data_IF_451204714646
#
_entry.id   IF_451204714646
#
_cell.length_a   1.000
_cell.length_b   1.000
_cell.length_c   1.000
_cell.angle_alpha   90.00
_cell.angle_beta   90.00
_cell.angle_gamma   90.00
#
_symmetry.space_group_name_H-M   'P 1'
#
loop_
_entity.id
_entity.type
_entity.pdbx_description
1 polymer ?
#
# COMPACT_ATOMS: atom_id res chain seq x y z
N UNK A 1 7.72 -4.78 -19.82
CA UNK A 1 8.45 -3.12 -20.22
C UNK A 1 7.68 -2.52 -21.00
N UNK A 2 7.25 -1.57 -20.71
CA UNK A 2 7.03 -0.06 -21.42
C UNK A 2 8.21 -0.16 -22.41
N UNK A 3 7.71 1.21 -23.22
CA UNK A 3 8.79 1.53 -23.96
C UNK A 3 9.95 2.68 -23.04
N UNK A 4 8.62 3.43 -22.29
CA UNK A 4 8.87 4.51 -21.54
C UNK A 4 10.35 3.66 -20.30
N UNK A 5 10.27 2.79 -19.79
CA UNK A 5 10.98 1.85 -18.64
C UNK A 5 12.65 1.98 -19.61
N UNK A 6 12.49 1.45 -21.10
CA UNK A 6 13.90 1.27 -21.53
C UNK A 6 14.14 2.96 -21.69
N UNK A 7 13.35 3.99 -21.78
CA UNK A 7 14.07 5.35 -21.99
C UNK A 7 14.42 5.94 -20.38
N UNK A 8 13.85 5.94 -19.54
CA UNK A 8 14.22 5.77 -18.14
C UNK A 8 15.60 5.32 -17.79
N UNK A 9 15.93 3.99 -18.27
CA UNK A 9 17.02 3.26 -17.60
C UNK A 9 18.00 3.85 -19.08
N UNK A 10 17.67 4.42 -20.37
CA UNK A 10 18.97 5.09 -20.94
C UNK A 10 19.15 6.06 -20.33
N UNK A 11 18.09 6.73 -20.20
CA UNK A 11 18.07 8.49 -19.40
C UNK A 11 18.97 8.14 -18.33
N UNK A 12 18.53 7.34 -17.55
CA UNK A 12 19.77 7.46 -15.96
C UNK A 12 21.25 6.74 -16.68
N UNK A 13 21.85 6.02 -18.04
CA UNK A 13 22.73 6.07 -17.69
C UNK A 13 23.50 6.82 -18.53
N UNK A 14 23.04 7.95 -19.26
CA UNK A 14 23.20 8.85 -19.95
C UNK A 14 23.45 10.23 -18.68
N UNK A 15 22.36 10.10 -17.75
CA UNK A 15 22.65 11.06 -16.49
C UNK A 15 22.09 12.94 -17.00
N UNK A 16 22.68 13.54 -16.99
CA UNK A 16 22.78 15.32 -17.00
C UNK A 16 23.02 15.33 -19.43
N UNK A 17 23.85 13.96 -19.35
CA UNK A 17 23.85 14.58 -20.93
C UNK A 17 22.91 14.39 -22.07
N UNK A 18 22.77 15.50 -22.67
CA UNK A 18 21.70 15.69 -23.16
C UNK A 18 21.56 14.88 -24.60
N UNK A 19 23.12 14.69 -24.77
CA UNK A 19 23.79 13.98 -25.97
C UNK A 19 24.64 12.89 -25.51
N UNK A 20 24.00 11.62 -26.21
CA UNK A 20 25.49 9.86 -26.03
C UNK A 20 25.82 9.86 -27.02
N UNK A 21 26.42 8.53 -27.38
CA UNK A 21 27.65 8.41 -28.70
C UNK A 21 27.87 7.34 -28.32
N UNK A 22 27.23 6.01 -28.34
CA UNK A 22 27.41 4.40 -27.86
C UNK A 22 27.14 3.55 -28.90
N UNK A 23 28.03 1.89 -28.97
CA UNK A 23 27.67 1.11 -29.80
C UNK A 23 26.46 0.46 -29.62
N UNK A 24 25.89 -0.41 -30.34
CA UNK A 24 24.59 -1.06 -29.92
C UNK A 24 25.18 -2.06 -29.22
N UNK A 25 26.46 -2.54 -28.98
CA UNK A 25 26.23 -3.75 -27.97
C UNK A 25 26.45 -3.16 -26.80
N UNK A 26 26.84 -1.99 -26.24
CA UNK A 26 27.16 -0.96 -25.15
C UNK A 26 25.48 -0.56 -24.51
N UNK A 27 24.51 -0.01 -25.69
CA UNK A 27 23.13 0.23 -25.38
C UNK A 27 22.58 -1.25 -25.61
N UNK A 28 22.86 -2.58 -25.86
CA UNK A 28 22.24 -3.42 -25.29
C UNK A 28 22.33 -3.83 -24.02
N UNK A 29 23.85 -3.92 -23.61
CA UNK A 29 23.81 -4.26 -22.20
C UNK A 29 23.16 -3.30 -21.34
N UNK A 30 23.20 -1.76 -21.90
CA UNK A 30 22.28 -0.80 -20.60
C UNK A 30 21.02 -1.38 -20.79
N UNK A 31 20.47 -1.62 -21.93
CA UNK A 31 19.17 -1.62 -22.26
C UNK A 31 18.41 -3.48 -21.78
N UNK A 32 19.77 -4.14 -21.32
CA UNK A 32 19.59 -5.39 -21.07
C UNK A 32 18.67 -6.18 -22.22
N UNK A 33 18.90 -6.07 -23.33
CA UNK A 33 18.12 -6.57 -24.57
C UNK A 33 19.29 -6.77 -25.81
N UNK A 34 18.43 -7.66 -26.63
CA UNK A 34 19.87 -7.94 -27.87
C UNK A 34 19.79 -6.86 -28.68
N UNK A 35 21.02 -6.43 -29.37
CA UNK A 35 21.50 -5.45 -30.45
C UNK A 35 20.29 -5.49 -31.51
N UNK A 36 19.52 -6.24 -31.51
CA UNK A 36 18.42 -6.19 -32.79
C UNK A 36 17.22 -5.41 -31.97
N UNK A 37 16.88 -5.79 -30.58
CA UNK A 37 15.98 -5.00 -30.07
C UNK A 37 15.93 -3.64 -29.79
N UNK A 38 17.28 -3.34 -29.60
CA UNK A 38 17.80 -1.97 -29.49
C UNK A 38 17.12 -0.98 -30.31
N UNK A 39 17.54 -1.10 -31.78
CA UNK A 39 17.27 -0.81 -32.88
C UNK A 39 15.77 -0.62 -33.13
N UNK A 40 15.01 -1.54 -32.75
CA UNK A 40 13.22 -1.37 -32.42
C UNK A 40 13.05 -0.27 -31.53
N UNK A 41 13.87 -0.22 -30.20
CA UNK A 41 13.26 0.26 -28.91
C UNK A 41 13.75 2.01 -29.33
N UNK A 42 15.12 1.93 -30.02
CA UNK A 42 15.37 3.55 -30.62
C UNK A 42 14.35 4.22 -31.48
N UNK A 43 13.92 3.09 -32.39
CA UNK A 43 12.75 3.56 -33.82
C UNK A 43 11.80 3.80 -32.66
N UNK A 44 10.94 3.41 -32.15
CA UNK A 44 9.88 3.49 -31.30
C UNK A 44 10.06 4.70 -30.11
N UNK A 45 11.27 5.00 -29.74
CA UNK A 45 11.42 5.83 -28.87
C UNK A 45 11.32 7.89 -29.49
N UNK A 46 12.22 7.16 -31.05
CA UNK A 46 12.52 8.49 -31.71
C UNK A 46 10.92 8.49 -32.02
N UNK A 47 10.00 7.85 -32.97
CA UNK A 47 8.56 8.24 -33.36
C UNK A 47 7.35 8.40 -32.21
N UNK A 48 7.93 8.52 -30.84
CA UNK A 48 7.24 8.69 -29.59
C UNK A 48 7.70 10.29 -29.46
N UNK A 49 8.82 10.68 -29.77
CA UNK A 49 9.81 12.04 -29.55
C UNK A 49 10.32 12.07 -28.58
N UNK A 50 11.05 11.00 -27.88
CA UNK A 50 12.19 10.94 -26.48
C UNK A 50 13.06 11.18 -26.86
N UNK A 51 13.76 10.32 -28.62
CA UNK A 51 15.13 11.17 -28.49
C UNK A 51 14.94 11.34 -30.23
N UNK A 52 15.44 12.32 -30.54
CA UNK A 52 16.52 11.80 -31.65
C UNK A 52 17.67 11.02 -31.80
N UNK A 53 17.25 10.32 -32.91
CA UNK A 53 18.26 8.98 -33.22
C UNK A 53 19.16 9.24 -34.52
N UNK A 54 20.41 9.20 -34.53
CA UNK A 54 20.86 8.38 -35.58
C UNK A 54 22.00 7.40 -35.85
N UNK A 55 21.54 6.65 -36.47
CA UNK A 55 22.53 5.25 -36.60
C UNK A 55 23.84 5.33 -37.11
N UNK A 56 24.55 4.13 -36.38
CA UNK A 56 25.59 4.52 -37.12
C UNK A 56 26.17 3.89 -37.64
N UNK A 57 26.77 4.18 -39.29
CA UNK A 57 26.99 3.41 -40.58
C UNK A 57 27.97 2.16 -40.71
N UNK A 58 27.90 1.00 -40.10
CA UNK A 58 29.57 -0.50 -40.46
C UNK A 58 29.80 -0.62 -39.03
N UNK A 59 30.48 -1.44 -39.32
CA UNK A 59 31.19 -2.26 -37.85
C UNK A 59 32.06 -0.83 -37.48
N UNK A 60 31.72 -0.88 -36.02
CA UNK A 60 32.64 0.28 -34.84
C UNK A 60 31.80 1.06 -35.27
N UNK A 61 30.91 1.94 -35.97
CA UNK A 61 30.21 3.35 -35.62
C UNK A 61 28.93 3.07 -34.76
N UNK A 62 29.40 4.27 -33.60
CA UNK A 62 28.63 4.38 -32.86
C UNK A 62 27.22 5.31 -33.05
N UNK A 63 26.74 4.84 -32.53
CA UNK A 63 24.86 5.36 -32.90
C UNK A 63 24.76 6.76 -31.85
N UNK A 64 24.27 7.72 -32.50
CA UNK A 64 23.87 8.81 -32.11
C UNK A 64 22.24 9.16 -31.44
N UNK A 65 21.98 9.62 -30.24
CA UNK A 65 20.93 9.70 -29.50
C UNK A 65 21.21 11.18 -28.93
N UNK A 66 20.22 12.09 -29.15
CA UNK A 66 19.93 13.36 -28.17
C UNK A 66 18.61 12.70 -28.30
N UNK A 67 18.99 13.66 -26.71
CA UNK A 67 17.47 13.24 -25.76
C UNK A 67 16.70 14.50 -25.74
N UNK A 68 14.94 14.38 -25.73
CA UNK A 68 14.43 15.66 -26.32
C UNK A 68 14.02 15.93 -24.84
N UNK A 69 13.76 15.49 -23.68
CA UNK A 69 13.63 15.87 -22.28
C UNK A 69 14.75 15.43 -21.40
N UNK A 70 14.98 16.79 -20.65
CA UNK A 70 15.33 16.27 -19.10
C UNK A 70 15.60 14.72 -18.42
N UNK A 71 16.22 14.07 -17.44
CA UNK A 71 16.04 13.24 -16.98
C UNK A 71 14.62 13.65 -15.85
N UNK A 72 14.54 14.64 -15.56
CA UNK A 72 13.64 15.42 -14.30
C UNK A 72 12.52 15.05 -14.64
N UNK A 73 12.19 15.77 -16.03
CA UNK A 73 10.99 15.62 -16.53
C UNK A 73 10.34 14.64 -17.31
N UNK A 74 11.30 13.43 -17.86
CA UNK A 74 10.92 12.36 -18.19
C UNK A 74 10.01 11.81 -16.85
N UNK A 75 10.81 11.43 -15.86
CA UNK A 75 10.82 10.53 -14.85
C UNK A 75 9.53 10.91 -14.23
N UNK A 76 9.38 12.70 -13.79
CA UNK A 76 7.85 13.22 -13.21
C UNK A 76 6.77 12.88 -14.20
N UNK A 77 6.56 13.14 -15.28
CA UNK A 77 6.11 12.79 -15.83
C UNK A 77 5.41 11.50 -16.51
N UNK A 78 6.44 10.58 -16.15
CA UNK A 78 5.87 9.34 -16.26
C UNK A 78 5.11 8.83 -14.89
N UNK A 79 5.86 9.36 -13.67
CA UNK A 79 5.71 8.96 -12.06
C UNK A 79 4.38 9.62 -12.50
N UNK A 80 3.31 10.63 -12.72
CA UNK A 80 2.13 11.48 -12.58
C UNK A 80 1.66 10.46 -13.42
N UNK A 81 1.77 10.11 -14.82
CA UNK A 81 0.87 9.18 -15.42
C UNK A 81 0.42 7.75 -15.08
N UNK A 82 1.73 7.30 -14.16
CA UNK A 82 1.69 5.95 -13.14
C UNK A 82 0.59 6.04 -12.22
N UNK A 83 0.67 7.35 -11.61
CA UNK A 83 0.04 7.73 -10.38
C UNK A 83 -1.83 7.68 -10.89
N UNK A 84 -2.20 8.93 -12.09
CA UNK A 84 -3.08 8.83 -12.55
C UNK A 84 -3.83 7.68 -12.66
N UNK A 85 -2.96 6.74 -13.63
CA UNK A 85 -3.19 4.99 -14.18
C UNK A 85 -3.74 4.01 -12.50
N UNK A 86 -3.28 4.58 -11.47
CA UNK A 86 -3.84 3.95 -10.15
C UNK A 86 -2.33 2.46 -10.26
N UNK A 87 -1.59 2.94 -11.25
CA UNK A 87 -0.51 1.50 -11.98
C UNK A 87 0.72 2.03 -10.46
N UNK A 88 0.12 1.78 -8.84
CA UNK A 88 1.32 1.74 -8.07
C UNK A 88 2.22 1.03 -7.92
N UNK A 89 1.79 -0.62 -8.27
CA UNK A 89 3.55 -1.60 -8.94
C UNK A 89 4.79 -0.62 -9.77
N UNK A 90 4.38 -0.18 -10.23
CA UNK A 90 4.86 0.30 -11.69
C UNK A 90 6.16 1.85 -11.25
N UNK A 91 5.08 2.26 -9.81
CA UNK A 91 5.75 3.80 -9.17
C UNK A 91 6.61 3.18 -8.18
N UNK A 92 5.99 2.25 -7.59
CA UNK A 92 7.22 1.85 -6.75
C UNK A 92 8.53 1.08 -7.07
N UNK A 93 8.35 0.35 -8.52
CA UNK A 93 9.55 -0.67 -9.29
C UNK A 93 10.27 0.81 -9.56
N UNK A 94 9.99 2.03 -10.16
CA UNK A 94 10.29 3.11 -10.29
C UNK A 94 11.44 3.79 -9.63
N UNK A 95 10.85 4.43 -7.94
CA UNK A 95 11.25 4.28 -7.16
C UNK A 95 12.45 3.31 -6.61
N UNK A 96 12.60 2.16 -7.40
CA UNK A 96 13.49 1.40 -6.94
C UNK A 96 14.65 1.60 -7.92
N UNK A 97 14.91 2.17 -9.16
CA UNK A 97 15.72 2.89 -9.66
C UNK A 97 17.04 3.62 -9.23
N UNK A 98 18.26 3.93 -9.39
CA UNK A 98 18.98 4.34 -9.21
C UNK A 98 18.84 6.23 -9.23
N UNK A 99 17.81 6.65 -8.64
CA UNK A 99 17.72 8.26 -8.79
C UNK A 99 18.12 9.37 -8.11
N UNK A 100 18.40 10.38 -8.71
CA UNK A 100 18.52 11.14 -8.13
C UNK A 100 18.09 12.07 -6.52
N UNK A 101 18.27 12.07 -5.80
CA UNK A 101 17.84 12.14 -3.99
C UNK A 101 16.57 13.03 -4.45
N UNK A 102 16.99 14.48 -5.14
CA UNK A 102 15.63 15.35 -4.99
C UNK A 102 14.86 14.56 -5.80
N UNK A 103 14.80 13.89 -6.66
CA UNK A 103 13.52 12.90 -7.61
C UNK A 103 12.87 12.56 -7.00
N UNK A 104 13.70 11.50 -5.99
CA UNK A 104 13.32 10.02 -5.57
C UNK A 104 12.58 11.08 -4.40
N UNK A 105 12.71 11.71 -3.49
CA UNK A 105 11.96 12.40 -3.10
C UNK A 105 10.71 13.76 -3.23
N UNK A 106 10.26 13.95 -4.56
CA UNK A 106 9.38 13.99 -5.36
C UNK A 106 8.77 13.66 -4.95
N UNK A 107 8.67 12.26 -6.09
CA UNK A 107 8.05 11.28 -6.28
C UNK A 107 7.34 10.29 -4.61
N UNK A 108 8.25 10.44 -3.54
CA UNK A 108 7.56 9.80 -2.73
C UNK A 108 7.09 11.00 -1.91
N UNK A 109 6.94 12.47 -2.36
CA UNK A 109 6.11 13.14 -1.98
C UNK A 109 4.80 13.26 -2.23
N UNK A 110 4.63 12.89 -3.73
CA UNK A 110 3.65 12.81 -4.08
C UNK A 110 2.94 11.69 -4.12
N UNK A 111 3.61 10.23 -3.41
CA UNK A 111 2.77 9.50 -2.99
C UNK A 111 2.57 9.25 -1.71
N UNK A 112 3.15 10.34 -0.61
CA UNK A 112 2.57 10.53 0.58
C UNK A 112 1.29 11.96 0.25
N UNK A 113 0.83 12.06 -0.76
CA UNK A 113 -0.17 13.05 -0.94
C UNK A 113 -1.15 12.54 -1.23
N UNK A 114 -1.03 11.44 -2.34
CA UNK A 114 -1.87 9.77 -2.33
C UNK A 114 -2.30 9.01 -1.71
N UNK A 115 -1.49 9.03 -0.81
CA UNK A 115 -1.58 7.57 0.34
C UNK A 115 -1.66 8.35 1.30
N UNK A 116 -1.79 9.44 1.46
CA UNK A 116 -1.68 10.38 2.98
C UNK A 116 -3.16 10.08 3.76
N UNK A 117 -2.51 10.95 5.08
CA UNK A 117 -3.72 11.22 5.68
C UNK A 117 -4.26 13.16 4.65
N UNK A 118 -5.40 13.38 3.86
CA UNK A 118 -5.69 14.71 3.88
C UNK A 118 -6.98 15.14 4.23
N UNK A 119 -5.89 16.44 5.06
CA UNK A 119 -7.71 16.80 6.05
C UNK A 119 -8.43 17.61 5.09
N UNK A 120 -9.48 17.38 4.89
CA UNK A 120 -10.47 18.19 4.21
C UNK A 120 -10.73 19.23 4.82
N UNK A 121 -11.19 20.14 4.07
CA UNK A 121 -12.10 21.51 4.74
C UNK A 121 -13.82 21.04 4.49
N UNK A 122 -14.17 19.54 4.26
CA UNK A 122 -15.77 19.08 4.46
C UNK A 122 -15.53 17.96 5.72
N UNK A 123 -16.37 17.60 5.76
CA UNK A 123 -16.66 17.17 7.20
C UNK A 123 -15.99 15.45 7.66
N UNK A 124 -15.25 14.86 6.47
CA UNK A 124 -14.35 14.16 6.83
C UNK A 124 -13.01 14.11 6.24
N UNK A 125 -11.92 14.00 7.18
CA UNK A 125 -10.55 13.46 6.96
C UNK A 125 -10.42 11.74 6.51
N UNK A 126 -9.44 12.11 5.45
CA UNK A 126 -8.96 10.69 4.71
C UNK A 126 -7.90 10.13 5.11
N UNK A 127 -7.52 8.97 5.13
CA UNK A 127 -6.40 8.44 5.62
C UNK A 127 -6.71 7.30 4.39
N UNK A 128 -5.64 6.94 3.23
CA UNK A 128 -5.52 6.28 2.24
C UNK A 128 -4.35 5.13 2.37
N UNK A 129 -4.16 3.96 3.03
CA UNK A 129 -3.44 3.61 3.49
C UNK A 129 -2.96 2.16 2.56
N UNK A 130 -2.04 2.19 1.83
CA UNK A 130 -1.57 1.24 0.78
C UNK A 130 -1.66 -0.67 1.19
N UNK A 131 -2.65 -1.31 0.88
CA UNK A 131 -1.83 -2.71 1.58
C UNK A 131 -1.83 -3.61 0.00
N UNK A 132 -0.70 -4.56 0.26
CA UNK A 132 -0.06 -4.50 -0.22
C UNK A 132 -0.42 -6.24 -0.99
N UNK A 133 -1.41 -6.75 -0.29
CA UNK A 133 -2.20 -8.35 -0.36
C UNK A 133 -3.57 -7.91 0.04
N UNK A 134 -3.76 -9.32 -0.49
CA UNK A 134 -5.73 -9.24 -0.39
C UNK A 134 -5.85 -9.58 1.67
N UNK A 135 -6.88 -9.00 1.99
CA UNK A 135 -7.56 -8.65 3.33
C UNK A 135 -8.34 -9.68 3.00
N UNK A 136 -8.43 -10.55 4.49
CA UNK A 136 -9.14 -11.46 4.45
C UNK A 136 -10.13 -11.41 5.29
N UNK A 137 -11.40 -12.00 5.13
CA UNK A 137 -12.76 -11.75 6.10
C UNK A 137 -12.51 -11.32 7.23
N UNK A 138 -13.29 -10.15 7.66
CA UNK A 138 -13.04 -9.40 9.02
C UNK A 138 -14.06 -10.00 10.29
N UNK A 139 -13.98 -11.25 10.49
CA UNK A 139 -14.65 -12.26 11.00
C UNK A 139 -13.73 -12.29 12.67
N UNK A 140 -14.36 -11.68 13.71
CA UNK A 140 -13.69 -11.97 15.08
C UNK A 140 -13.45 -13.34 15.55
N UNK A 141 -14.00 -13.87 15.20
CA UNK A 141 -14.28 -15.26 15.50
C UNK A 141 -13.07 -16.41 14.86
N UNK A 142 -12.20 -15.74 14.00
CA UNK A 142 -11.80 -16.19 12.79
C UNK A 142 -10.10 -15.62 12.72
N UNK A 143 -10.03 -14.49 13.27
CA UNK A 143 -8.96 -13.61 12.96
C UNK A 143 -7.60 -14.10 13.74
N UNK A 144 -6.53 -14.07 12.86
CA UNK A 144 -5.35 -14.97 13.52
C UNK A 144 -4.17 -13.88 12.55
N UNK A 145 -4.59 -12.64 12.30
CA UNK A 145 -3.28 -11.93 11.46
C UNK A 145 -3.46 -10.34 11.96
N UNK A 146 -3.11 -9.83 12.24
CA UNK A 146 -2.59 -8.43 12.43
C UNK A 146 -3.06 -7.43 12.34
N UNK A 147 -3.05 -7.46 10.88
CA UNK A 147 -3.54 -6.11 9.89
C UNK A 147 -5.18 -6.49 9.85
N UNK A 148 -5.81 -7.24 10.13
CA UNK A 148 -7.09 -7.79 10.09
C UNK A 148 -7.79 -7.63 11.71
N UNK A 149 -6.86 -8.22 12.55
CA UNK A 149 -7.14 -7.49 13.69
C UNK A 149 -7.22 -6.18 14.09
N UNK A 150 -6.26 -5.76 13.50
CA UNK A 150 -6.40 -4.66 13.44
C UNK A 150 -7.73 -3.38 13.33
N UNK A 151 -8.38 -3.74 11.82
CA UNK A 151 -9.17 -3.30 11.53
C UNK A 151 -10.56 -3.86 12.15
N UNK A 152 -10.49 -4.93 12.78
CA UNK A 152 -11.57 -5.20 13.64
C UNK A 152 -11.88 -4.59 14.70
N UNK A 153 -10.35 -4.36 15.36
CA UNK A 153 -11.07 -3.47 16.58
C UNK A 153 -11.40 -1.83 16.17
N UNK A 154 -11.17 -1.68 14.68
CA UNK A 154 -11.80 -0.21 14.38
C UNK A 154 -13.76 -0.01 14.33
N UNK A 155 -13.69 -1.42 13.98
CA UNK A 155 -15.17 -1.73 14.06
C UNK A 155 -15.94 -2.21 15.09
N UNK A 156 -15.48 -3.31 15.61
CA UNK A 156 -15.93 -4.07 17.20
C UNK A 156 -15.28 -3.83 18.30
N UNK A 157 -15.81 -3.27 18.93
CA UNK A 157 -15.99 -3.14 20.26
C UNK A 157 -16.11 -4.35 21.92
N UNK A 158 -15.08 -4.29 22.50
CA UNK A 158 -14.98 -5.22 23.75
C UNK A 158 -15.89 -4.80 25.15
N UNK A 159 -16.17 -5.84 25.71
CA UNK A 159 -16.44 -5.46 26.85
C UNK A 159 -16.08 -4.48 27.84
N UNK A 160 -14.75 -4.44 27.59
CA UNK A 160 -13.36 -4.36 28.52
C UNK A 160 -12.74 -4.06 27.84
N UNK A 161 -11.34 -3.09 28.03
CA UNK A 161 -10.43 -2.92 27.31
C UNK A 161 -9.11 -2.95 28.44
N UNK A 162 -7.89 -4.07 27.34
CA UNK A 162 -6.69 -4.27 28.74
C UNK A 162 -6.15 -2.74 28.47
N UNK A 163 -5.45 -1.78 29.22
CA UNK A 163 -4.95 -0.74 29.06
C UNK A 163 -3.12 -0.96 29.59
N UNK A 164 -2.32 -0.46 28.57
CA UNK A 164 -1.22 -1.33 28.42
C UNK A 164 0.04 -0.25 29.31
N UNK A 165 -0.56 0.85 29.67
CA UNK A 165 0.51 1.87 30.35
C UNK A 165 -0.38 1.90 31.72
N UNK A 166 -1.43 1.71 32.30
CA UNK A 166 -2.03 1.43 33.71
C UNK A 166 -1.59 -0.50 34.34
N UNK A 167 -1.62 -1.04 33.48
CA UNK A 167 -1.40 -2.74 32.96
C UNK A 167 -2.86 -3.10 33.89
N UNK A 168 -3.88 -2.32 33.61
CA UNK A 168 -5.21 -2.62 34.24
C UNK A 168 -6.69 -2.79 32.87
N UNK A 169 -7.47 -4.00 33.55
CA UNK A 169 -8.47 -3.92 32.97
C UNK A 169 -9.61 -3.07 33.10
N UNK A 170 -9.99 -2.08 31.78
CA UNK A 170 -10.76 -0.72 32.00
C UNK A 170 -11.98 -0.95 31.13
N UNK A 171 -12.64 -0.21 31.78
CA UNK A 171 -14.28 0.06 31.58
C UNK A 171 -14.62 0.03 29.45
N UNK A 172 -15.40 -0.35 28.85
CA UNK A 172 -15.68 0.13 27.88
C UNK A 172 -16.83 0.00 27.53
N UNK A 173 -17.74 -1.17 26.69
CA UNK A 173 -19.01 -1.36 26.68
C UNK A 173 -19.34 -1.66 28.02
N UNK A 174 -19.44 -2.20 28.70
CA UNK A 174 -19.30 -2.91 30.31
C UNK A 174 -18.55 -1.72 31.24
N UNK A 175 -19.33 -0.52 31.38
CA UNK A 175 -18.98 0.20 32.49
C UNK A 175 -18.35 -0.05 33.81
N UNK A 176 -19.20 -1.06 34.26
CA UNK A 176 -18.51 -1.35 35.76
C UNK A 176 -18.85 -3.72 35.26
N UNK A 177 -18.23 -4.10 36.71
CA UNK A 177 -18.55 -5.44 36.96
C UNK A 177 -17.93 -5.80 37.75
N UNK A 178 -19.09 -6.80 38.57
CA UNK A 178 -19.03 -7.67 40.09
C UNK A 178 -18.06 -9.11 39.57
N UNK A 179 -17.25 -9.02 40.97
CA UNK A 179 -17.04 -10.94 40.77
C UNK A 179 -17.65 -11.22 41.80
N UNK A 180 -18.17 -12.39 42.27
CA UNK A 180 -19.13 -13.17 43.15
C UNK A 180 -18.10 -13.40 44.24
N UNK A 181 -18.22 -14.03 45.27
CA UNK A 181 -17.73 -14.31 46.29
C UNK A 181 -16.79 -15.45 45.85
N UNK A 182 -17.36 -16.61 45.39
CA UNK A 182 -16.64 -17.93 45.30
C UNK A 182 -16.08 -17.67 43.32
N UNK A 183 -15.77 -16.61 42.71
CA UNK A 183 -14.81 -16.16 41.85
C UNK A 183 -15.70 -16.92 40.47
N UNK A 184 -16.62 -17.71 40.37
CA UNK A 184 -17.30 -17.97 39.68
C UNK A 184 -17.95 -17.74 38.40
N UNK A 185 -19.01 -16.29 38.96
CA UNK A 185 -19.49 -15.71 38.51
C UNK A 185 -18.69 -14.08 38.36
N UNK A 186 -18.68 -14.02 37.08
CA UNK A 186 -18.80 -12.43 36.45
C UNK A 186 -19.75 -11.66 36.12
N UNK A 187 -20.37 -10.42 36.64
CA UNK A 187 -21.63 -9.80 36.30
C UNK A 187 -20.96 -7.89 35.80
N UNK A 188 -21.63 -8.29 34.46
CA UNK A 188 -21.04 -7.11 33.79
C UNK A 188 -22.23 -5.93 32.83
N UNK A 189 -21.69 -4.76 33.88
CA UNK A 189 -23.41 -3.77 33.67
C UNK A 189 -23.10 -3.08 32.49
N UNK A 190 -23.92 -3.10 31.11
CA UNK A 190 -23.42 -2.51 29.74
C UNK A 190 -24.13 -1.11 29.85
N UNK A 191 -23.33 -0.21 29.07
CA UNK A 191 -23.68 1.16 29.17
C UNK A 191 -25.03 1.23 28.60
N UNK A 192 -25.99 2.00 28.74
CA UNK A 192 -27.09 2.19 28.05
C UNK A 192 -27.30 3.14 26.75
N UNK A 193 -27.75 2.73 25.47
CA UNK A 193 -27.94 3.37 24.62
C UNK A 193 -27.01 3.23 23.38
N UNK A 194 -26.33 2.33 23.24
CA UNK A 194 -25.15 2.02 22.62
C UNK A 194 -26.03 1.36 21.57
N UNK A 195 -25.84 1.87 20.64
CA UNK A 195 -26.33 1.37 19.11
C UNK A 195 -24.84 0.72 18.63
N UNK A 196 -25.78 0.17 16.97
CA UNK A 196 -24.94 -0.62 16.06
C UNK A 196 -24.93 0.52 14.96
N UNK A 197 -23.94 0.11 13.90
CA UNK A 197 -23.84 0.92 12.95
C UNK A 197 -25.35 0.94 12.07
N UNK A 198 -26.10 -0.20 12.21
CA UNK A 198 -27.53 -0.30 11.78
C UNK A 198 -29.01 0.47 12.36
N UNK A 199 -28.51 1.65 13.48
CA UNK A 199 -29.32 1.84 14.50
C UNK A 199 -29.96 1.07 15.74
N UNK A 200 -29.85 -0.29 15.67
CA UNK A 200 -30.15 -1.46 16.52
C UNK A 200 -29.46 -0.69 17.47
N UNK A 201 -30.15 -1.05 18.59
CA UNK A 201 -29.97 -1.02 20.55
C UNK A 201 -28.97 -2.47 20.30
N UNK A 202 -27.59 -1.77 21.51
CA UNK A 202 -26.89 -3.29 21.83
C UNK A 202 -27.61 -3.40 23.19
N UNK A 203 -27.84 -4.87 23.09
CA UNK A 203 -28.08 -5.75 24.95
C UNK A 203 -27.57 -6.74 25.34
N UNK A 204 -28.04 -6.88 26.25
CA UNK A 204 -26.84 -8.64 26.86
C UNK A 204 -27.41 -9.12 25.85
N UNK A 205 -28.03 -9.80 25.14
CA UNK A 205 -28.36 -10.69 24.69
C UNK A 205 -27.78 -10.89 23.07
N UNK A 206 -27.29 -9.65 22.40
CA UNK A 206 -26.33 -9.58 21.68
C UNK A 206 -24.71 -10.23 21.87
N UNK A 207 -24.43 -9.25 23.40
CA UNK A 207 -22.90 -10.39 24.01
C UNK A 207 -23.25 -11.71 24.26
N UNK A 208 -24.39 -12.19 24.85
CA UNK A 208 -24.46 -13.83 25.09
C UNK A 208 -24.30 -14.54 23.73
N UNK A 209 -25.26 -13.69 22.51
CA UNK A 209 -24.70 -14.38 21.08
C UNK A 209 -23.30 -14.46 20.86
N UNK A 210 -22.79 -13.63 20.92
CA UNK A 210 -21.08 -13.39 20.77
C UNK A 210 -20.06 -14.80 21.31
N UNK A 211 -20.61 -14.98 22.44
CA UNK A 211 -20.20 -16.18 23.65
C UNK A 211 -20.17 -17.55 23.27
N UNK A 212 -22.13 -17.69 22.05
CA UNK A 212 -22.24 -18.86 22.41
C UNK A 212 -21.64 -19.42 20.69
N UNK A 213 -22.03 -18.22 19.91
CA UNK A 213 -21.76 -18.14 18.47
C UNK A 213 -20.10 -18.73 18.25
N UNK A 214 -19.16 -17.88 19.45
CA UNK A 214 -17.78 -18.66 19.34
C UNK A 214 -17.66 -20.13 19.76
N UNK A 215 -18.38 -20.43 20.72
CA UNK A 215 -18.79 -21.80 21.14
C UNK A 215 -18.86 -22.89 19.70
N UNK A 216 -20.03 -22.12 19.14
CA UNK A 216 -20.21 -23.67 17.95
C UNK A 216 -19.39 -22.85 17.08
N UNK A 217 -18.65 -22.43 16.51
CA UNK A 217 -18.16 -22.02 15.73
C UNK A 217 -16.86 -23.15 15.73
N UNK A 218 -16.60 -23.26 14.10
CA UNK A 218 -15.00 -24.23 14.05
C UNK A 218 -14.27 -23.22 14.14
N UNK A 219 -14.09 -22.34 14.49
CA UNK A 219 -13.11 -21.93 15.03
C UNK A 219 -11.93 -22.06 15.77
N UNK A 220 -10.22 -21.86 15.79
CA UNK A 220 -9.53 -21.82 16.40
C UNK A 220 -9.28 -21.60 17.70
N UNK A 221 -10.10 -20.77 17.96
CA UNK A 221 -10.30 -19.76 19.58
C UNK A 221 -11.62 -19.92 20.43
N UNK A 222 -12.48 -21.23 19.92
CA UNK A 222 -13.67 -21.07 20.21
C UNK A 222 -12.87 -22.06 22.00
N UNK A 223 -11.97 -22.20 22.12
CA UNK A 223 -11.23 -22.50 23.38
C UNK A 223 -11.33 -21.42 24.58
N UNK A 224 -11.70 -20.28 24.19
CA UNK A 224 -11.47 -18.90 25.00
C UNK A 224 -12.96 -19.18 25.46
N UNK A 225 -13.75 -20.00 25.46
CA UNK A 225 -15.19 -19.83 25.63
C UNK A 225 -15.64 -20.76 25.90
N UNK A 226 -15.18 -21.51 25.95
CA UNK A 226 -15.39 -23.25 26.36
C UNK A 226 -15.84 -23.74 27.56
N UNK A 227 -15.54 -22.87 28.89
CA UNK A 227 -15.55 -22.44 30.40
C UNK A 227 -16.61 -22.06 30.72
N UNK A 228 -17.39 -21.06 29.59
CA UNK A 228 -18.78 -20.36 29.91
C UNK A 228 -19.63 -20.80 29.69
N UNK A 229 -20.07 -21.10 31.08
CA UNK A 229 -21.47 -21.62 31.23
C UNK A 229 -22.91 -20.94 31.08
#
# INVERSE_FOLDING_TARGET
>A
MKIMDYYIRLRLHAQDQQHIRNSLQELADVLYCSTKNVKILLKKMSEEQFIKWTPGRGRGNKTEIIFVHSLVEAIESYADELLAQEKLKDVFLLLKEPLPLALQKKIENKLHHHFGYEPSNDMYDILKIPISRKIFPLDPAFTAVTTEGHLISQIFDTLVIYNDITEKMEPHIAHTWELSQDQLTWTFYLRKDIHFHNETLLTSKDVQFSFERLQQAQSPYAWLTQEIV
#
